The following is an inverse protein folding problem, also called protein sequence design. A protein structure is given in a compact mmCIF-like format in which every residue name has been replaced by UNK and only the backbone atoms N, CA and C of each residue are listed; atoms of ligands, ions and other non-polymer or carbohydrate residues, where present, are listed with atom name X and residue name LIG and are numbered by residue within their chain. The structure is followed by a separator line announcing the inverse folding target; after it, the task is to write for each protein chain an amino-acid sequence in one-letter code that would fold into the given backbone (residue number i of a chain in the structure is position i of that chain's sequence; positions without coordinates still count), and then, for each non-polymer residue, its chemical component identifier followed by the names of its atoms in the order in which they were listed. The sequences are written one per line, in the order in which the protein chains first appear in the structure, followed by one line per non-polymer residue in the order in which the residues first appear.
data_IF_486015435715
#
_entry.id   IF_486015435715
#
_cell.length_a   1.000
_cell.length_b   1.000
_cell.length_c   1.000
_cell.angle_alpha   90.00
_cell.angle_beta   90.00
_cell.angle_gamma   90.00
#
_symmetry.space_group_name_H-M   'P 1'
#
loop_
_entity.id
_entity.type
_entity.pdbx_description
1 polymer ?
#
# COMPACT_ATOMS: atom_id res chain seq x y z
N UNK A 1 19.97 -15.75 -0.20
CA UNK A 1 18.28 -15.78 -0.67
C UNK A 1 18.60 -14.27 -0.36
N UNK A 2 18.96 -13.37 0.84
CA UNK A 2 19.38 -11.65 0.74
C UNK A 2 19.15 -11.06 -0.05
N UNK A 3 20.57 -10.97 -1.11
CA UNK A 3 20.85 -10.14 -2.63
C UNK A 3 19.77 -10.62 -3.12
N UNK A 4 18.88 -11.70 -3.56
CA UNK A 4 18.16 -11.73 -4.61
C UNK A 4 16.53 -10.50 -4.36
N UNK A 5 16.20 -10.59 -3.08
CA UNK A 5 15.34 -9.99 -2.15
C UNK A 5 15.73 -8.44 -2.25
N UNK A 6 17.32 -7.71 -2.13
CA UNK A 6 17.12 -6.55 -2.13
C UNK A 6 17.60 -6.29 -3.83
N UNK A 7 18.30 -6.62 -4.95
CA UNK A 7 17.60 -6.69 -6.06
C UNK A 7 16.38 -6.70 -6.31
N UNK A 8 15.83 -7.00 -6.30
CA UNK A 8 14.03 -6.99 -6.28
C UNK A 8 13.52 -5.56 -5.07
N UNK A 9 13.77 -5.76 -4.59
CA UNK A 9 13.60 -4.15 -3.78
C UNK A 9 14.01 -2.83 -4.44
N UNK A 10 15.72 -2.70 -4.82
CA UNK A 10 15.85 -2.07 -5.42
C UNK A 10 15.30 -1.88 -7.03
N UNK A 11 14.99 -2.65 -7.84
CA UNK A 11 14.27 -2.52 -8.81
C UNK A 11 12.65 -2.19 -8.69
N UNK A 12 12.48 -2.66 -7.67
CA UNK A 12 10.94 -1.79 -7.30
C UNK A 12 11.02 0.00 -6.98
N UNK A 13 11.66 -0.27 -6.51
CA UNK A 13 12.23 1.27 -6.22
C UNK A 13 12.64 2.28 -7.37
N UNK A 14 13.61 1.28 -7.67
CA UNK A 14 13.96 2.34 -9.30
C UNK A 14 12.63 2.81 -9.84
N UNK A 15 11.72 1.66 -10.65
CA UNK A 15 10.25 1.98 -11.28
C UNK A 15 9.24 2.85 -9.92
N UNK A 16 9.44 3.33 -8.48
CA UNK A 16 8.37 4.06 -7.94
C UNK A 16 9.31 5.50 -8.50
N UNK A 17 10.29 5.61 -8.69
CA UNK A 17 11.25 6.51 -9.20
C UNK A 17 10.97 7.29 -10.70
N UNK A 18 11.07 5.81 -11.30
CA UNK A 18 10.83 6.66 -12.96
C UNK A 18 9.13 6.80 -12.74
N UNK A 19 7.69 6.03 -12.25
CA UNK A 19 6.59 6.66 -12.16
C UNK A 19 6.85 8.21 -11.58
N UNK A 20 7.05 8.36 -10.28
CA UNK A 20 7.15 9.79 -9.74
C UNK A 20 7.70 10.75 -10.19
N UNK A 21 9.17 10.46 -11.22
CA UNK A 21 9.70 11.38 -12.63
C UNK A 21 8.38 11.73 -13.73
N UNK A 22 7.67 10.64 -14.27
CA UNK A 22 7.23 11.00 -15.21
C UNK A 22 5.87 11.44 -15.26
N UNK A 23 5.70 11.16 -13.69
CA UNK A 23 3.93 12.00 -13.33
C UNK A 23 4.39 13.38 -12.91
N UNK A 24 5.79 13.61 -12.46
CA UNK A 24 6.22 15.49 -12.16
C UNK A 24 6.44 15.78 -13.57
N UNK A 25 6.62 15.35 -14.80
CA UNK A 25 7.13 15.93 -16.11
C UNK A 25 5.22 15.89 -16.34
N UNK A 26 4.84 14.93 -16.59
CA UNK A 26 3.13 15.10 -16.96
C UNK A 26 2.78 16.29 -16.09
N UNK A 27 2.84 16.45 -15.18
CA UNK A 27 2.05 17.53 -14.13
C UNK A 27 2.68 18.81 -14.70
N UNK A 28 3.76 18.64 -15.03
CA UNK A 28 4.67 20.09 -15.45
C UNK A 28 4.07 21.08 -16.92
N UNK A 29 3.61 19.82 -17.82
CA UNK A 29 2.99 20.22 -19.02
C UNK A 29 1.65 20.17 -18.88
N UNK A 30 0.70 19.32 -18.28
CA UNK A 30 -0.37 19.36 -17.74
C UNK A 30 -1.19 20.43 -17.32
N UNK A 31 -0.60 20.28 -16.06
CA UNK A 31 -0.99 21.15 -14.58
C UNK A 31 -2.15 20.33 -13.69
N UNK A 32 -2.20 18.99 -14.52
CA UNK A 32 -3.81 18.56 -13.72
C UNK A 32 -3.36 17.74 -12.30
N UNK A 33 -4.12 18.11 -11.69
CA UNK A 33 -4.21 17.95 -10.24
C UNK A 33 -3.68 16.49 -10.12
N UNK A 34 -4.20 15.30 -10.99
CA UNK A 34 -4.26 14.05 -11.08
C UNK A 34 -2.52 14.06 -10.76
N UNK A 35 -2.12 14.01 -11.73
CA UNK A 35 -0.64 13.82 -11.94
C UNK A 35 0.40 13.87 -10.29
N UNK A 36 -0.44 15.00 -9.80
CA UNK A 36 0.32 15.36 -8.23
C UNK A 36 -0.42 14.33 -7.58
N UNK A 37 -1.13 13.54 -7.27
CA UNK A 37 -1.27 12.75 -6.43
C UNK A 37 -0.94 11.70 -6.69
N UNK A 38 -0.74 11.31 -8.07
CA UNK A 38 0.15 9.93 -8.32
C UNK A 38 1.76 10.29 -8.18
N UNK A 39 2.12 11.44 -8.61
CA UNK A 39 3.45 11.18 -8.15
C UNK A 39 4.15 10.77 -6.61
N UNK A 40 2.54 12.11 -5.64
CA UNK A 40 2.79 11.55 -4.50
C UNK A 40 2.92 10.58 -3.51
N UNK A 41 2.01 9.45 -4.13
CA UNK A 41 1.46 7.90 -4.38
C UNK A 41 3.03 7.22 -4.38
N UNK A 42 3.45 7.54 -5.48
CA UNK A 42 5.34 6.88 -5.98
C UNK A 42 5.99 7.34 -4.93
N UNK A 43 6.17 8.61 -4.74
CA UNK A 43 6.99 8.44 -3.75
C UNK A 43 6.68 8.27 -2.19
N UNK A 44 5.47 8.50 -1.36
CA UNK A 44 5.08 7.71 -0.05
C UNK A 44 5.80 5.97 -0.62
N UNK A 45 5.01 5.27 -1.61
CA UNK A 45 5.63 3.99 -1.67
C UNK A 45 7.06 3.52 -1.98
N UNK A 46 7.76 4.83 -2.77
CA UNK A 46 9.31 4.98 -2.53
C UNK A 46 10.29 4.78 -1.28
N UNK A 47 9.41 5.53 -0.43
CA UNK A 47 9.81 5.13 0.93
C UNK A 47 9.46 4.67 2.02
N UNK A 48 8.32 3.57 1.86
CA UNK A 48 7.73 1.88 2.33
C UNK A 48 8.91 1.27 2.02
N UNK A 49 9.30 0.99 0.42
CA UNK A 49 10.32 0.12 0.18
C UNK A 49 11.76 0.92 0.69
N UNK A 50 11.77 1.87 0.80
CA UNK A 50 13.45 2.34 1.33
C UNK A 50 13.30 1.64 2.86
N UNK A 51 12.36 2.08 3.59
CA UNK A 51 12.42 1.67 4.91
C UNK A 51 12.29 -0.25 5.14
N UNK A 52 11.59 -1.06 4.39
CA UNK A 52 11.79 -2.42 3.98
C UNK A 52 13.21 -2.89 3.75
N UNK A 53 13.60 -1.86 2.99
CA UNK A 53 15.07 -2.66 2.28
C UNK A 53 16.28 -1.64 3.40
N UNK A 54 15.67 -0.77 4.05
CA UNK A 54 16.56 -0.49 5.48
C UNK A 54 16.89 -1.19 6.11
N UNK A 55 15.31 -1.70 7.06
CA UNK A 55 15.41 -3.03 7.74
C UNK A 55 15.97 -4.29 7.59
N UNK A 56 15.91 -4.62 6.55
CA UNK A 56 16.47 -6.25 5.74
C UNK A 56 18.07 -5.96 5.59
N UNK A 57 18.45 -4.53 4.98
CA UNK A 57 19.90 -4.48 4.99
C UNK A 57 20.96 -4.39 5.46
N UNK A 58 20.77 -3.82 6.55
CA UNK A 58 21.28 -3.11 7.40
C UNK A 58 20.59 -3.17 8.79
N UNK A 59 20.13 -3.70 9.10
CA UNK A 59 19.19 -4.74 10.50
C UNK A 59 18.42 -3.36 11.32
N UNK A 60 18.22 -2.77 10.61
CA UNK A 60 17.59 -0.86 11.43
C UNK A 60 15.86 -1.19 11.89
N UNK A 61 15.57 -3.13 12.67
CA UNK A 61 14.44 -3.73 13.00
C UNK A 61 14.59 -3.96 14.30
N UNK A 62 13.62 -4.24 14.99
CA UNK A 62 13.06 -4.49 16.73
C UNK A 62 14.03 -5.54 17.02
N UNK A 63 14.85 -5.08 17.52
CA UNK A 63 16.09 -6.09 18.62
C UNK A 63 15.49 -6.28 19.87
N UNK A 64 15.90 -8.00 20.62
CA UNK A 64 15.34 -8.30 21.33
C UNK A 64 14.21 -9.06 21.59
N UNK A 65 13.54 -9.21 23.10
CA UNK A 65 12.37 -10.38 23.31
C UNK A 65 11.38 -10.13 22.20
N UNK A 66 11.21 -8.55 21.89
CA UNK A 66 9.64 -8.34 20.85
C UNK A 66 9.97 -8.70 19.55
N UNK A 67 10.97 -9.50 18.99
CA UNK A 67 11.76 -9.61 17.68
C UNK A 67 10.88 -10.40 16.83
N UNK A 68 9.59 -11.50 17.47
CA UNK A 68 8.81 -12.45 17.15
C UNK A 68 7.69 -11.82 16.61
N UNK A 69 7.02 -10.68 16.94
CA UNK A 69 5.85 -10.37 16.78
C UNK A 69 5.85 -8.58 16.95
N UNK A 70 6.86 -7.73 17.42
CA UNK A 70 6.95 -6.55 17.69
C UNK A 70 6.19 -6.26 16.29
N UNK A 71 6.27 -4.82 16.12
CA UNK A 71 6.07 -3.68 14.19
C UNK A 71 7.07 -3.31 14.56
N UNK A 72 8.46 -3.15 13.33
CA UNK A 72 9.24 -2.06 13.67
C UNK A 72 8.89 -0.81 13.28
N UNK A 73 9.23 0.66 13.94
CA UNK A 73 8.88 2.27 13.51
C UNK A 73 7.03 2.08 13.02
N UNK A 74 5.88 1.42 14.45
CA UNK A 74 4.63 1.80 14.02
C UNK A 74 4.28 3.07 13.53
N UNK A 75 4.55 4.59 14.36
CA UNK A 75 4.67 5.91 13.37
C UNK A 75 5.12 5.60 11.90
N UNK A 76 5.71 5.40 11.65
CA UNK A 76 7.12 6.02 10.67
C UNK A 76 6.20 4.77 9.63
N UNK A 77 5.79 3.57 9.54
CA UNK A 77 5.11 2.71 8.83
C UNK A 77 3.42 3.44 8.42
N UNK A 78 2.89 4.04 9.71
CA UNK A 78 1.46 4.33 9.62
C UNK A 78 1.61 5.47 8.28
N UNK A 79 2.93 6.53 8.82
CA UNK A 79 2.67 7.75 8.12
C UNK A 79 3.03 7.68 6.61
N UNK A 80 4.19 6.59 5.97
CA UNK A 80 4.16 6.35 4.64
C UNK A 80 2.90 5.70 4.09
N UNK A 81 2.63 4.53 4.94
CA UNK A 81 1.23 4.04 4.21
C UNK A 81 -0.05 4.99 4.20
N UNK A 82 -0.31 5.79 5.14
CA UNK A 82 -1.16 6.71 4.93
C UNK A 82 -1.00 7.57 4.00
N UNK A 83 -0.14 8.22 3.52
CA UNK A 83 0.74 8.76 2.72
C UNK A 83 0.10 8.34 1.00
N UNK A 84 1.01 7.15 1.11
CA UNK A 84 -0.04 6.21 -0.13
C UNK A 84 -1.48 6.13 -0.67
N UNK A 85 -1.95 5.85 0.95
CA UNK A 85 -3.73 5.77 0.43
C UNK A 85 -4.23 7.09 0.50
N UNK A 86 -3.89 7.88 1.44
CA UNK A 86 -4.37 9.39 0.78
C UNK A 86 -4.50 9.95 -0.48
N UNK A 87 -2.75 9.59 -1.50
CA UNK A 87 -2.69 9.80 -2.47
C UNK A 87 -3.86 9.18 -3.35
N UNK A 88 -3.83 7.80 -3.99
CA UNK A 88 -4.44 7.04 -4.35
C UNK A 88 -6.15 7.65 -4.02
N UNK A 89 -6.94 7.57 -3.08
CA UNK A 89 -8.27 8.15 -2.80
C UNK A 89 -8.55 9.75 -3.31
N UNK A 90 -6.90 10.35 -3.11
CA UNK A 90 -7.44 11.55 -3.82
C UNK A 90 -7.37 11.55 -5.48
N UNK A 91 -6.77 10.54 -5.98
CA UNK A 91 -6.68 10.24 -7.49
C UNK A 91 -8.66 9.61 -7.77
N UNK A 92 -9.05 8.95 -6.57
CA UNK A 92 -10.30 8.34 -7.36
C UNK A 92 -11.56 10.01 -6.86
N UNK A 93 -11.26 10.53 -5.94
CA UNK A 93 -11.87 11.31 -5.46
C UNK A 93 -11.82 12.45 -6.91
N UNK A 94 -10.54 12.42 -7.61
CA UNK A 94 -10.44 13.62 -8.68
C UNK A 94 -11.45 13.11 -10.02
N UNK A 95 -11.33 12.05 -9.86
CA UNK A 95 -11.52 10.76 -11.44
C UNK A 95 -13.23 11.09 -11.11
N UNK A 96 -14.20 10.94 -9.66
CA UNK A 96 -15.07 10.87 -9.67
C UNK A 96 -15.80 12.19 -9.31
N UNK A 97 -15.03 13.31 -10.02
CA UNK A 97 -15.29 14.69 -9.33
C UNK A 97 -16.35 15.44 -7.81
N UNK A 98 -15.26 14.31 -6.97
CA UNK A 98 -15.59 14.91 -5.37
C UNK A 98 -15.27 15.94 -5.49
N UNK A 99 -16.02 16.96 -4.46
CA UNK A 99 -15.34 17.97 -4.31
C UNK A 99 -15.26 18.13 -3.11
N UNK A 100 -15.87 17.48 -1.96
CA UNK A 100 -16.69 18.04 -0.90
C UNK A 100 -15.37 17.37 -0.17
N UNK A 101 -14.38 18.15 0.67
CA UNK A 101 -13.70 18.17 1.30
C UNK A 101 -13.65 16.96 2.76
N UNK A 102 -14.80 16.74 3.74
CA UNK A 102 -15.17 16.08 4.33
C UNK A 102 -14.24 14.53 4.00
N UNK A 103 -15.36 14.32 2.65
CA UNK A 103 -14.68 12.68 1.86
C UNK A 103 -13.86 12.89 1.56
N UNK A 104 -12.60 13.92 1.28
CA UNK A 104 -11.54 13.90 0.86
C UNK A 104 -10.77 13.49 2.03
N UNK A 105 -10.63 13.61 3.19
CA UNK A 105 -9.71 13.60 4.28
C UNK A 105 -10.34 12.71 5.42
N UNK A 106 -11.34 12.31 5.23
CA UNK A 106 -11.68 11.46 6.15
C UNK A 106 -11.41 9.67 6.45
N UNK A 107 -10.84 9.56 5.11
CA UNK A 107 -10.47 7.99 5.24
C UNK A 107 -8.96 7.86 5.31
N UNK A 108 -8.00 8.78 5.44
CA UNK A 108 -6.65 8.88 5.33
C UNK A 108 -6.53 9.19 6.93
N UNK A 109 -7.57 9.83 7.62
CA UNK A 109 -7.50 10.40 9.28
C UNK A 109 -8.25 8.60 10.13
N UNK A 110 -9.08 8.29 9.37
CA UNK A 110 -9.91 7.13 10.08
C UNK A 110 -8.83 5.77 9.81
N UNK A 111 -7.43 5.86 8.72
CA UNK A 111 -6.56 5.10 9.24
C UNK A 111 -5.62 4.96 9.68
N UNK A 112 -5.35 6.33 9.80
CA UNK A 112 -3.42 7.06 11.22
C UNK A 112 -4.29 6.29 12.74
N UNK A 113 -5.65 6.87 12.49
CA UNK A 113 -5.91 6.84 14.19
C UNK A 113 -6.37 5.19 14.38
N UNK A 114 -7.04 4.53 13.28
CA UNK A 114 -6.62 3.10 13.44
C UNK A 114 -5.58 1.77 13.68
N UNK A 115 -4.47 2.59 12.83
CA UNK A 115 -3.38 2.03 12.74
C UNK A 115 -2.63 2.38 13.93
N UNK A 116 -2.90 3.35 14.46
CA UNK A 116 -1.97 4.08 15.91
C UNK A 116 -3.09 3.39 17.37
N UNK A 117 -4.03 3.05 17.15
CA UNK A 117 -5.01 2.30 17.83
C UNK A 117 -4.44 0.63 17.99
N UNK A 118 -4.26 0.00 16.91
CA UNK A 118 -3.20 -1.42 16.65
C UNK A 118 -2.40 -1.80 16.97
N UNK A 119 -1.58 -0.44 17.15
CA UNK A 119 -0.12 -0.45 17.43
C UNK A 119 0.85 0.24 18.36
N UNK A 120 -0.49 0.53 19.56
CA UNK A 120 -0.68 0.74 21.03
C UNK A 120 -1.08 -0.56 21.56
N UNK A 121 -1.68 -1.69 20.99
CA UNK A 121 -2.48 -3.21 21.62
C UNK A 121 -0.99 -3.81 21.70
N UNK A 122 -0.92 -4.77 22.68
CA UNK A 122 -0.24 -5.95 22.97
C UNK A 122 0.11 -6.40 21.67
N UNK A 123 1.68 -6.72 21.71
CA UNK A 123 2.12 -7.48 20.90
C UNK A 123 1.52 -8.73 20.81
N UNK A 124 1.33 -9.16 19.37
CA UNK A 124 0.38 -10.71 19.20
C UNK A 124 0.33 -10.69 17.97
N UNK A 125 0.28 -12.06 17.28
CA UNK A 125 0.43 -12.27 15.76
C UNK A 125 -0.96 -11.74 15.14
N UNK A 126 -2.44 -11.65 16.02
CA UNK A 126 -3.66 -10.48 15.87
C UNK A 126 -3.05 -9.38 15.35
N UNK A 127 -2.61 -8.63 16.44
CA UNK A 127 -2.28 -7.28 15.89
C UNK A 127 -1.21 -6.68 14.94
N UNK A 128 -0.64 -7.51 14.94
CA UNK A 128 0.31 -7.79 13.76
C UNK A 128 -0.08 -7.75 12.20
N UNK A 129 -1.20 -9.19 12.45
CA UNK A 129 -2.07 -9.07 11.03
C UNK A 129 -2.68 -7.87 10.60
N UNK A 130 -3.91 -7.57 11.88
CA UNK A 130 -4.67 -6.33 11.79
C UNK A 130 -3.77 -5.20 11.34
N UNK A 131 -3.01 -4.95 11.76
CA UNK A 131 -1.78 -3.47 11.26
C UNK A 131 -1.59 -3.82 9.79
N UNK A 132 -1.41 -4.98 9.43
CA UNK A 132 -0.36 -4.65 7.95
C UNK A 132 -2.00 -5.03 7.09
N UNK A 133 -2.92 -5.64 7.49
CA UNK A 133 -3.97 -5.81 6.63
C UNK A 133 -5.47 -4.75 6.54
N UNK A 134 -5.20 -3.55 7.29
CA UNK A 134 -5.61 -2.51 7.26
C UNK A 134 -5.40 -1.79 6.35
N UNK A 135 -4.42 -1.48 5.55
CA UNK A 135 -4.18 -0.46 4.37
C UNK A 135 -5.46 -1.87 3.55
N UNK A 136 -5.46 -2.52 2.98
CA UNK A 136 -6.28 -3.79 2.41
C UNK A 136 -7.75 -3.51 2.48
N UNK A 137 -8.56 -3.18 3.46
CA UNK A 137 -9.51 -2.70 3.96
C UNK A 137 -10.11 -1.35 3.60
N UNK A 138 -9.14 -0.28 3.64
CA UNK A 138 -9.25 1.00 2.70
C UNK A 138 -9.65 0.48 1.57
N UNK A 139 -8.27 -0.04 0.63
CA UNK A 139 -8.21 -0.59 -0.87
C UNK A 139 -9.53 -0.84 -1.33
N UNK A 140 -10.22 -1.51 -0.44
CA UNK A 140 -11.25 -2.71 -0.36
C UNK A 140 -12.76 -1.70 -0.40
N UNK A 141 -12.64 -0.38 1.03
CA UNK A 141 -13.67 0.40 0.45
C UNK A 141 -13.46 1.22 -0.36
N UNK A 142 -12.69 2.14 -0.72
CA UNK A 142 -12.27 3.00 -2.29
C UNK A 142 -12.60 2.25 -3.31
N UNK A 143 -12.64 0.99 -3.39
CA UNK A 143 -13.24 -0.09 -4.64
C UNK A 143 -14.88 0.17 -4.63
N UNK A 144 -15.67 -0.08 -3.24
CA UNK A 144 -16.84 -0.25 -2.74
C UNK A 144 -16.95 1.67 -2.96
N UNK A 145 -16.84 2.22 -2.65
CA UNK A 145 -16.93 3.75 -2.99
C UNK A 145 -17.36 3.87 -4.44
N UNK A 146 -15.92 3.84 -5.17
CA UNK A 146 -15.80 3.50 -6.44
C UNK A 146 -17.12 2.96 -7.34
N UNK A 147 -17.35 2.13 -6.84
CA UNK A 147 -18.62 1.07 -7.51
C UNK A 147 -19.78 1.65 -7.08
N UNK A 148 -19.89 2.35 -6.50
CA UNK A 148 -20.87 2.85 -5.57
C UNK A 148 -21.45 3.66 -6.64
N UNK A 149 -20.40 4.82 -7.09
CA UNK A 149 -20.54 6.43 -7.38
C UNK A 149 -20.98 5.93 -8.88
N UNK A 150 -19.91 4.84 -9.32
CA UNK A 150 -20.51 4.16 -10.81
C UNK A 150 -22.23 4.26 -10.75
N UNK A 151 -22.53 3.25 -10.11
CA UNK A 151 -24.06 2.66 -10.09
C UNK A 151 -25.02 3.69 -10.12
N UNK A 152 -24.56 4.98 -9.23
CA UNK A 152 -25.46 5.95 -9.38
C UNK A 152 -24.64 7.23 -10.78
N UNK A 153 -24.20 6.90 -11.65
CA UNK A 153 -23.58 7.43 -12.85
C UNK A 153 -24.85 7.68 -14.08
N UNK A 154 -25.40 8.43 -14.20
CA UNK A 154 -26.79 8.38 -15.46
C UNK A 154 -26.19 8.80 -16.83
N UNK A 155 -24.96 9.43 -16.89
CA UNK A 155 -24.28 9.41 -18.29
C UNK A 155 -23.67 8.86 -19.41
N UNK A 156 -23.79 8.76 -20.37
CA UNK A 156 -23.05 7.74 -21.33
C UNK A 156 -21.96 7.59 -21.78
N UNK A 157 -21.47 8.92 -22.04
CA UNK A 157 -20.02 9.04 -21.87
C UNK A 157 -18.90 8.76 -21.04
N UNK A 158 -19.51 9.00 -19.43
CA UNK A 158 -18.44 8.84 -18.41
C UNK A 158 -18.97 6.93 -18.25
N UNK A 159 -19.69 6.40 -18.60
CA UNK A 159 -19.62 5.09 -18.38
C UNK A 159 -18.24 4.34 -19.87
N UNK A 160 -18.01 4.87 -20.98
CA UNK A 160 -16.60 4.07 -21.51
C UNK A 160 -15.40 4.23 -20.83
N UNK A 161 -15.37 5.49 -20.87
CA UNK A 161 -13.87 5.63 -19.64
C UNK A 161 -13.82 4.52 -18.37
N UNK A 162 -14.89 4.53 -17.47
CA UNK A 162 -15.31 3.49 -16.87
C UNK A 162 -14.66 1.68 -17.09
N UNK A 163 -15.01 1.58 -18.13
CA UNK A 163 -14.91 0.02 -18.79
C UNK A 163 -13.58 -0.49 -18.28
N UNK A 164 -12.26 0.97 -18.48
CA UNK A 164 -10.74 0.76 -18.49
C UNK A 164 -10.83 0.49 -16.61
N UNK A 165 -11.53 1.18 -15.99
CA UNK A 165 -11.25 1.43 -14.37
C UNK A 165 -12.07 0.28 -13.65
N UNK A 166 -13.19 -0.41 -14.39
CA UNK A 166 -13.68 -1.56 -13.67
C UNK A 166 -12.21 -2.97 -14.00
N UNK A 167 -11.92 -2.90 -14.81
CA UNK A 167 -10.49 -3.62 -15.18
C UNK A 167 -9.85 -3.48 -13.92
N UNK A 168 -9.16 -2.28 -13.69
CA UNK A 168 -8.45 -1.94 -12.37
C UNK A 168 -9.10 -2.13 -10.95
N UNK A 169 -10.10 -2.19 -10.77
CA UNK A 169 -11.25 -2.65 -10.04
C UNK A 169 -11.04 -3.89 -9.34
N UNK A 170 -11.15 -4.72 -10.48
CA UNK A 170 -11.07 -6.30 -10.49
C UNK A 170 -10.09 -6.91 -10.11
N UNK A 171 -9.33 -6.21 -10.71
CA UNK A 171 -7.70 -5.85 -10.85
C UNK A 171 -7.16 -5.78 -9.10
N UNK A 172 -6.92 -4.52 -8.72
CA UNK A 172 -7.32 -4.39 -7.42
C UNK A 172 -7.94 -5.37 -5.84
N UNK A 173 -9.07 -5.87 -6.22
CA UNK A 173 -9.89 -6.59 -5.70
C UNK A 173 -9.17 -8.12 -5.42
N UNK A 174 -8.77 -8.32 -6.89
CA UNK A 174 -7.94 -9.77 -6.53
C UNK A 174 -6.79 -9.65 -6.12
N UNK A 175 -5.54 -9.01 -6.11
CA UNK A 175 -4.72 -8.40 -5.76
C UNK A 175 -4.72 -8.33 -4.44
N UNK A 176 -5.25 -7.58 -3.65
CA UNK A 176 -5.85 -7.34 -1.99
C UNK A 176 -6.16 -8.27 -1.82
N UNK A 177 -7.08 -9.34 -2.13
CA UNK A 177 -7.56 -10.80 -1.46
C UNK A 177 -5.48 -11.57 -1.76
N UNK A 178 -4.93 -10.97 -2.59
CA UNK A 178 -3.67 -12.11 -2.67
C UNK A 178 -2.75 -11.72 -1.61
N UNK A 179 -2.80 -10.59 -1.60
CA UNK A 179 -2.13 -9.83 0.00
C UNK A 179 -2.58 -10.46 1.19
N UNK A 180 -4.04 -10.74 1.13
CA UNK A 180 -4.56 -11.04 2.49
C UNK A 180 -3.87 -12.73 2.79
N UNK A 181 -3.86 -13.40 1.53
CA UNK A 181 -3.42 -14.79 1.76
C UNK A 181 -2.11 -14.80 2.32
N UNK A 182 -1.60 -14.17 1.36
CA UNK A 182 0.38 -13.87 1.47
C UNK A 182 0.46 -13.63 3.09
N UNK A 183 -0.13 -12.78 3.69
CA UNK A 183 0.07 -11.82 5.08
C UNK A 183 -0.02 -12.78 5.58
N UNK A 184 -1.78 -14.05 5.94
CA UNK A 184 -1.79 -15.00 6.42
C UNK A 184 -1.01 -15.91 6.64
N UNK A 185 -0.48 -16.34 5.49
CA UNK A 185 0.29 -17.39 5.41
C UNK A 185 1.94 -16.93 6.05
N UNK A 186 1.94 -16.18 5.62
CA UNK A 186 3.59 -15.47 6.07
C UNK A 186 3.56 -15.12 7.95
N UNK A 187 2.60 -14.38 8.51
CA UNK A 187 2.31 -14.17 9.74
C UNK A 187 1.76 -15.33 10.41
N UNK A 188 0.84 -16.55 9.89
CA UNK A 188 0.18 -16.70 11.33
C UNK A 188 0.81 -18.57 10.87
N UNK A 189 1.09 -19.01 9.83
CA UNK A 189 1.65 -20.11 9.62
C UNK A 189 3.09 -20.41 9.55
N UNK A 190 3.74 -19.30 8.38
CA UNK A 190 5.26 -19.28 8.11
C UNK A 190 6.54 -19.61 9.29
N UNK A 191 5.55 -17.84 10.19
CA UNK A 191 6.46 -18.24 11.51
C UNK A 191 6.60 -18.37 12.45
N UNK A 192 5.78 -19.59 13.00
CA UNK A 192 5.46 -20.14 13.93
C UNK A 192 6.04 -22.15 13.95
N UNK A 193 6.08 -22.29 12.65
CA UNK A 193 6.83 -23.32 12.08
C UNK A 193 7.72 -23.26 11.82
N UNK A 194 8.52 -22.67 11.70
CA UNK A 194 10.19 -22.45 10.93
C UNK A 194 10.98 -21.59 11.92
N UNK A 195 11.56 -22.15 13.01
CA UNK A 195 12.78 -21.69 13.87
C UNK A 195 13.73 -21.54 12.39
N UNK A 196 14.25 -20.25 12.17
CA UNK A 196 15.42 -20.27 11.68
C UNK A 196 16.41 -20.68 11.72
N UNK A 197 17.52 -21.76 11.33
CA UNK A 197 19.02 -21.95 11.36
C UNK A 197 19.64 -21.18 12.51
N UNK A 198 19.50 -19.97 12.37
CA UNK A 198 19.95 -19.23 13.08
C UNK A 198 19.53 -18.30 14.27
N UNK A 199 18.04 -18.21 14.33
CA UNK A 199 17.39 -17.60 15.19
C UNK A 199 16.87 -16.23 14.88
N UNK A 200 16.89 -15.99 14.05
CA UNK A 200 16.24 -14.85 12.91
C UNK A 200 14.77 -15.07 12.23
N UNK A 201 13.58 -14.33 12.98
CA UNK A 201 12.41 -14.98 12.88
C UNK A 201 12.30 -14.72 10.65
N UNK A 202 11.98 -16.03 10.24
CA UNK A 202 11.92 -15.30 8.71
C UNK A 202 11.07 -14.05 8.15
N UNK A 203 11.49 -12.57 8.21
CA UNK A 203 10.74 -11.46 8.27
C UNK A 203 10.39 -11.37 6.20
N UNK A 204 11.02 -12.08 5.30
CA UNK A 204 11.14 -11.76 4.02
C UNK A 204 10.11 -12.14 3.37
N UNK A 205 8.34 -12.63 3.81
CA UNK A 205 7.66 -12.76 3.23
C UNK A 205 6.65 -12.07 3.44
N UNK A 206 6.16 -11.37 4.55
CA UNK A 206 4.97 -10.50 5.04
C UNK A 206 5.05 -9.26 4.84
N UNK A 207 6.26 -8.69 4.64
CA UNK A 207 6.90 -7.25 4.27
C UNK A 207 6.91 -7.05 2.65
N UNK A 208 7.41 -7.68 2.02
CA UNK A 208 7.91 -8.24 0.67
C UNK A 208 6.12 -8.70 -0.08
N UNK A 209 4.81 -8.25 0.16
CA UNK A 209 3.86 -8.57 -0.61
C UNK A 209 3.36 -8.45 -2.10
N UNK A 210 4.28 -9.56 -2.73
CA UNK A 210 4.45 -9.66 -4.41
C UNK A 210 2.95 -9.16 -4.98
N UNK A 211 2.46 -9.03 -4.43
CA UNK A 211 0.95 -8.87 -4.67
C UNK A 211 0.59 -7.20 -4.59
N UNK A 212 1.35 -6.96 -3.77
CA UNK A 212 1.13 -5.47 -3.23
C UNK A 212 2.09 -4.51 -5.08
N UNK A 213 3.44 -5.03 -4.86
CA UNK A 213 4.34 -4.39 -5.87
C UNK A 213 3.72 -4.67 -7.19
N UNK A 214 3.16 -6.00 -7.62
CA UNK A 214 2.48 -5.97 -8.84
C UNK A 214 1.19 -4.85 -9.08
N UNK A 215 0.74 -4.83 -7.91
CA UNK A 215 -0.65 -3.59 -7.95
C UNK A 215 0.18 -2.39 -8.05
N UNK A 216 1.27 -1.85 -7.67
CA UNK A 216 2.25 -0.76 -7.58
C UNK A 216 2.41 -0.27 -9.50
N UNK A 217 3.20 -1.86 -10.12
CA UNK A 217 3.54 -1.75 -11.37
C UNK A 217 2.45 -1.52 -11.72
N UNK A 218 1.58 -2.12 -12.01
CA UNK A 218 0.42 -1.90 -12.57
C UNK A 218 -0.38 -0.19 -12.56
N UNK A 219 -0.56 0.52 -11.33
CA UNK A 219 -0.97 1.74 -11.39
C UNK A 219 0.39 2.69 -12.12
N UNK A 220 1.60 2.49 -11.78
CA UNK A 220 2.35 3.25 -12.69
C UNK A 220 2.64 3.08 -14.12
N UNK A 221 1.95 1.73 -15.05
CA UNK A 221 2.02 2.01 -16.38
C UNK A 221 0.72 2.42 -17.03
N UNK A 222 0.42 2.67 -15.92
CA UNK A 222 -1.44 3.36 -16.22
C UNK A 222 -1.66 5.18 -15.81
N UNK A 223 -0.50 5.47 -15.02
CA UNK A 223 -0.74 6.70 -14.60
C UNK A 223 -0.08 8.06 -15.74
#
# INVERSE_FOLDING_TARGET
MGELFAIYTLVIMGVCLCCATMSHAAWCASHNKTHRYVMGAALFYLADCLLVFMEDSFGYGVSGDMAAFGIPHPLGRTIISAGVLICVWQVICEYLDVQRRDVRVHPGVAYALLCLVIAALPASPATQMAFYSLRLVLLVCAAVFTTYKYAALQSTSRKKGMRCMAWLLILTLVLVAANLAENAVSILMMRPLVPSPDGEPLPFVSEHSMSENVLVLFYGIYA
#
